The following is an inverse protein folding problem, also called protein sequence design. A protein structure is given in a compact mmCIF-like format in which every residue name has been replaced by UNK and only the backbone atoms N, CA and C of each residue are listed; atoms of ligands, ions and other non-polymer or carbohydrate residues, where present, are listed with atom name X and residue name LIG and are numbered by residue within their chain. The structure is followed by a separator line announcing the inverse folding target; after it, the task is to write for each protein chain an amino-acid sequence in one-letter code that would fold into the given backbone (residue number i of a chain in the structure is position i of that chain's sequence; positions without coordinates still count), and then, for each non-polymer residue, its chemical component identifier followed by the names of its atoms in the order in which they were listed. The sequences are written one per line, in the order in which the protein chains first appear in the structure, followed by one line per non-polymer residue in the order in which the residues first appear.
data_IF_740124351334
#
_entry.id   IF_740124351334
#
_cell.length_a   1.000
_cell.length_b   1.000
_cell.length_c   1.000
_cell.angle_alpha   90.00
_cell.angle_beta   90.00
_cell.angle_gamma   90.00
#
_symmetry.space_group_name_H-M   'P 1'
#
loop_
_entity.id
_entity.type
_entity.pdbx_description
1 polymer ?
2 non-polymer ?
3 water ?
#
# COMPACT_ATOMS: atom_id res chain seq x y z
N UNK A 31 14.17 14.52 -33.41
CA UNK A 31 13.19 13.81 -34.28
C UNK A 31 12.53 12.67 -33.48
N UNK A 32 13.36 11.73 -33.00
CA UNK A 32 12.99 10.68 -32.02
C UNK A 32 12.36 11.34 -30.79
N UNK A 33 13.09 12.27 -30.17
CA UNK A 33 12.66 13.01 -28.96
C UNK A 33 11.35 13.78 -29.27
N UNK A 34 11.25 14.41 -30.45
CA UNK A 34 10.06 15.16 -30.90
C UNK A 34 8.85 14.24 -31.03
N UNK A 35 9.03 13.07 -31.64
CA UNK A 35 7.95 12.05 -31.79
C UNK A 35 7.51 11.59 -30.39
N UNK A 36 8.48 11.23 -29.56
CA UNK A 36 8.24 10.78 -28.17
C UNK A 36 7.49 11.89 -27.43
N UNK A 37 7.86 13.16 -27.60
CA UNK A 37 7.22 14.27 -26.84
C UNK A 37 5.74 14.35 -27.25
N UNK A 38 5.44 14.30 -28.55
CA UNK A 38 4.07 14.41 -29.08
C UNK A 38 3.22 13.25 -28.57
N UNK A 39 3.78 12.04 -28.58
CA UNK A 39 3.08 10.82 -28.12
C UNK A 39 2.79 10.92 -26.61
N UNK A 40 3.74 11.38 -25.81
CA UNK A 40 3.57 11.46 -24.34
C UNK A 40 2.50 12.51 -24.03
N UNK A 41 2.55 13.64 -24.74
CA UNK A 41 1.58 14.73 -24.57
C UNK A 41 0.20 14.23 -24.92
N UNK A 42 0.07 13.60 -26.09
CA UNK A 42 -1.18 13.02 -26.59
C UNK A 42 -1.76 12.00 -25.63
N UNK A 43 -0.92 11.05 -25.20
CA UNK A 43 -1.33 9.94 -24.30
C UNK A 43 -1.79 10.51 -22.94
N UNK A 44 -1.01 11.39 -22.33
CA UNK A 44 -1.34 12.03 -21.03
C UNK A 44 -2.72 12.71 -21.16
N UNK A 45 -2.95 13.44 -22.25
CA UNK A 45 -4.26 14.12 -22.46
C UNK A 45 -5.39 13.10 -22.58
N UNK A 46 -5.29 12.10 -23.44
CA UNK A 46 -6.46 11.21 -23.71
C UNK A 46 -6.68 10.22 -22.55
N UNK A 47 -5.61 9.66 -21.97
CA UNK A 47 -5.71 8.73 -20.79
C UNK A 47 -6.18 9.49 -19.56
N UNK A 48 -5.73 10.75 -19.42
CA UNK A 48 -6.16 11.65 -18.34
C UNK A 48 -7.67 11.86 -18.40
N UNK A 49 -8.24 11.90 -19.61
CA UNK A 49 -9.69 12.14 -19.86
C UNK A 49 -10.50 10.87 -19.69
N UNK A 50 -10.06 9.75 -20.25
CA UNK A 50 -10.95 8.60 -20.48
C UNK A 50 -10.44 7.36 -19.75
N UNK A 51 -9.20 7.39 -19.25
CA UNK A 51 -8.54 6.22 -18.65
C UNK A 51 -7.80 5.39 -19.67
N UNK A 52 -6.78 4.68 -19.21
CA UNK A 52 -5.92 3.77 -20.00
C UNK A 52 -6.75 2.77 -20.81
N UNK A 53 -7.75 2.13 -20.21
CA UNK A 53 -8.51 1.04 -20.82
C UNK A 53 -9.33 1.54 -22.02
N UNK A 54 -9.73 2.82 -22.03
CA UNK A 54 -10.72 3.33 -23.00
C UNK A 54 -10.04 3.97 -24.22
N UNK A 55 -8.71 4.08 -24.22
CA UNK A 55 -7.99 4.72 -25.37
C UNK A 55 -6.88 3.79 -25.84
N UNK A 56 -6.93 3.42 -27.12
CA UNK A 56 -5.91 2.57 -27.76
C UNK A 56 -4.77 3.40 -28.31
N UNK A 57 -3.69 2.72 -28.68
CA UNK A 57 -2.50 3.37 -29.26
C UNK A 57 -2.81 4.01 -30.63
N UNK A 58 -3.67 3.46 -31.51
CA UNK A 58 -3.90 4.11 -32.81
C UNK A 58 -4.49 5.53 -32.61
N UNK A 59 -5.40 5.67 -31.65
CA UNK A 59 -6.01 6.98 -31.32
C UNK A 59 -4.94 7.95 -30.80
N UNK A 60 -4.01 7.48 -29.97
CA UNK A 60 -2.92 8.33 -29.45
C UNK A 60 -1.96 8.78 -30.57
N UNK A 61 -1.63 7.89 -31.49
CA UNK A 61 -0.72 8.20 -32.63
C UNK A 61 -1.36 9.33 -33.46
N UNK A 62 -2.67 9.26 -33.69
CA UNK A 62 -3.42 10.30 -34.46
C UNK A 62 -3.40 11.61 -33.69
N UNK A 63 -3.65 11.57 -32.38
CA UNK A 63 -3.58 12.75 -31.48
C UNK A 63 -2.21 13.44 -31.58
N UNK A 64 -1.12 12.65 -31.62
CA UNK A 64 0.27 13.14 -31.75
C UNK A 64 0.56 13.57 -33.19
N UNK A 65 -0.22 13.11 -34.18
CA UNK A 65 0.02 13.34 -35.62
C UNK A 65 1.22 12.54 -36.12
N UNK A 66 1.40 11.31 -35.65
CA UNK A 66 2.46 10.40 -36.20
C UNK A 66 1.80 9.09 -36.65
N UNK A 67 2.45 8.29 -37.51
CA UNK A 67 1.91 6.99 -37.98
C UNK A 67 2.04 5.97 -36.85
N UNK A 68 1.29 4.87 -36.93
CA UNK A 68 1.44 3.74 -35.96
C UNK A 68 2.89 3.24 -36.04
N UNK A 69 3.46 3.18 -37.24
CA UNK A 69 4.84 2.73 -37.46
C UNK A 69 5.83 3.56 -36.65
N UNK A 70 5.71 4.89 -36.71
CA UNK A 70 6.63 5.79 -36.00
C UNK A 70 6.42 5.63 -34.49
N UNK A 71 5.18 5.41 -34.05
CA UNK A 71 4.90 5.25 -32.61
C UNK A 71 5.58 3.97 -32.10
N UNK A 72 5.42 2.87 -32.81
CA UNK A 72 5.95 1.53 -32.40
C UNK A 72 7.49 1.55 -32.45
N UNK A 73 8.08 2.38 -33.30
CA UNK A 73 9.55 2.60 -33.32
C UNK A 73 9.99 3.15 -31.96
N UNK A 74 9.17 3.98 -31.28
CA UNK A 74 9.58 4.70 -30.06
C UNK A 74 9.16 3.94 -28.80
N UNK A 75 8.02 3.26 -28.84
CA UNK A 75 7.43 2.53 -27.70
C UNK A 75 7.03 1.13 -28.17
N UNK A 76 7.52 0.14 -27.46
CA UNK A 76 7.32 -1.31 -27.71
C UNK A 76 5.81 -1.60 -27.73
N UNK A 77 5.05 -1.00 -26.82
CA UNK A 77 3.63 -1.32 -26.64
C UNK A 77 2.97 -0.24 -25.79
N UNK A 78 1.67 -0.38 -25.58
CA UNK A 78 0.82 0.56 -24.81
C UNK A 78 1.39 0.80 -23.41
N UNK A 79 1.76 -0.25 -22.69
CA UNK A 79 2.31 -0.18 -21.32
C UNK A 79 3.63 0.61 -21.29
N UNK A 80 4.46 0.50 -22.31
CA UNK A 80 5.76 1.21 -22.36
C UNK A 80 5.52 2.73 -22.53
N UNK A 81 4.53 3.11 -23.32
CA UNK A 81 4.15 4.54 -23.46
C UNK A 81 3.63 5.02 -22.11
N UNK A 82 2.81 4.19 -21.46
CA UNK A 82 2.20 4.52 -20.16
C UNK A 82 3.31 4.75 -19.12
N UNK A 83 4.39 3.96 -19.14
CA UNK A 83 5.52 4.11 -18.19
C UNK A 83 6.07 5.54 -18.28
N UNK A 84 6.27 6.04 -19.50
CA UNK A 84 6.83 7.39 -19.74
C UNK A 84 5.80 8.45 -19.31
N UNK A 85 4.51 8.22 -19.56
CA UNK A 85 3.40 9.14 -19.17
C UNK A 85 3.40 9.25 -17.64
N UNK A 86 3.52 8.13 -16.93
CA UNK A 86 3.56 8.17 -15.45
C UNK A 86 4.73 9.02 -14.96
N UNK A 87 5.91 8.92 -15.55
CA UNK A 87 7.09 9.72 -15.13
C UNK A 87 6.75 11.22 -15.26
N UNK A 88 6.19 11.66 -16.38
CA UNK A 88 5.93 13.11 -16.59
C UNK A 88 4.76 13.53 -15.66
N UNK A 89 3.79 12.65 -15.40
CA UNK A 89 2.67 12.98 -14.48
C UNK A 89 3.22 13.11 -13.06
N UNK A 90 4.11 12.20 -12.65
CA UNK A 90 4.75 12.24 -11.28
C UNK A 90 5.59 13.52 -11.17
N UNK A 91 6.31 13.87 -12.23
CA UNK A 91 7.08 15.15 -12.27
C UNK A 91 6.14 16.35 -12.09
N UNK A 92 4.97 16.36 -12.74
CA UNK A 92 3.97 17.44 -12.63
C UNK A 92 3.36 17.51 -11.21
N UNK A 93 3.02 16.36 -10.65
CA UNK A 93 2.54 16.22 -9.24
C UNK A 93 3.55 16.89 -8.29
N UNK A 94 4.85 16.55 -8.42
CA UNK A 94 5.91 17.05 -7.50
C UNK A 94 5.99 18.56 -7.65
N UNK A 95 6.01 19.08 -8.88
CA UNK A 95 6.12 20.53 -9.14
C UNK A 95 4.89 21.24 -8.57
N UNK A 96 3.69 20.67 -8.72
CA UNK A 96 2.45 21.28 -8.19
C UNK A 96 2.49 21.30 -6.65
N UNK A 97 2.92 20.20 -6.02
CA UNK A 97 3.05 20.17 -4.53
C UNK A 97 4.07 21.20 -4.06
N UNK A 98 5.23 21.32 -4.72
CA UNK A 98 6.30 22.26 -4.30
C UNK A 98 5.77 23.70 -4.48
N UNK A 99 5.01 23.97 -5.54
CA UNK A 99 4.42 25.31 -5.79
C UNK A 99 3.41 25.62 -4.68
N UNK A 100 2.50 24.68 -4.39
CA UNK A 100 1.47 24.84 -3.33
C UNK A 100 2.14 25.06 -1.96
N UNK A 101 3.19 24.31 -1.63
CA UNK A 101 3.96 24.46 -0.35
C UNK A 101 4.59 25.87 -0.32
N UNK A 102 5.26 26.32 -1.37
CA UNK A 102 5.89 27.67 -1.43
C UNK A 102 4.80 28.76 -1.28
N UNK A 103 3.65 28.61 -1.93
CA UNK A 103 2.54 29.59 -1.89
C UNK A 103 1.85 29.60 -0.51
N UNK A 104 1.96 28.53 0.29
CA UNK A 104 1.20 28.37 1.57
C UNK A 104 1.68 29.43 2.59
N UNK A 105 2.91 29.92 2.44
CA UNK A 105 3.58 30.78 3.43
C UNK A 105 3.97 30.00 4.68
N UNK A 106 4.24 28.70 4.56
CA UNK A 106 4.85 27.89 5.64
C UNK A 106 6.14 28.59 6.07
N UNK A 107 6.29 28.85 7.37
CA UNK A 107 7.37 29.68 7.96
C UNK A 107 8.43 28.79 8.59
N UNK A 108 8.13 27.49 8.82
CA UNK A 108 9.00 26.53 9.54
C UNK A 108 8.91 25.18 8.84
N UNK A 109 9.95 24.32 8.95
CA UNK A 109 9.84 22.95 8.46
C UNK A 109 8.58 22.21 8.92
N UNK A 110 8.14 22.39 10.17
CA UNK A 110 6.90 21.74 10.68
C UNK A 110 5.70 22.20 9.84
N UNK A 111 5.59 23.51 9.58
CA UNK A 111 4.47 24.05 8.77
C UNK A 111 4.60 23.58 7.31
N UNK A 112 5.81 23.46 6.77
CA UNK A 112 6.08 22.89 5.42
C UNK A 112 5.50 21.47 5.35
N UNK A 113 5.68 20.67 6.41
CA UNK A 113 5.16 19.27 6.44
C UNK A 113 3.63 19.32 6.32
N UNK A 114 3.00 20.15 7.16
CA UNK A 114 1.53 20.29 7.21
C UNK A 114 1.03 20.72 5.82
N UNK A 115 1.70 21.66 5.19
CA UNK A 115 1.31 22.21 3.85
C UNK A 115 1.53 21.15 2.76
N UNK A 116 2.58 20.33 2.87
CA UNK A 116 2.88 19.25 1.90
C UNK A 116 1.77 18.20 1.95
N UNK A 117 1.29 17.88 3.14
CA UNK A 117 0.18 16.91 3.32
C UNK A 117 -1.08 17.49 2.65
N UNK A 118 -1.40 18.76 2.90
CA UNK A 118 -2.57 19.43 2.27
C UNK A 118 -2.39 19.46 0.74
N UNK A 119 -1.19 19.72 0.25
CA UNK A 119 -0.87 19.79 -1.19
C UNK A 119 -1.11 18.42 -1.83
N UNK A 120 -0.72 17.33 -1.16
CA UNK A 120 -0.90 15.96 -1.70
C UNK A 120 -2.38 15.66 -1.85
N UNK A 121 -3.21 16.03 -0.85
CA UNK A 121 -4.67 15.78 -0.93
C UNK A 121 -5.27 16.57 -2.11
N UNK A 122 -4.78 17.79 -2.32
CA UNK A 122 -5.33 18.65 -3.41
C UNK A 122 -4.94 18.04 -4.77
N UNK A 123 -3.66 17.74 -4.97
CA UNK A 123 -3.15 17.25 -6.28
C UNK A 123 -3.71 15.85 -6.57
N UNK A 124 -3.74 14.94 -5.59
CA UNK A 124 -4.23 13.55 -5.81
C UNK A 124 -5.75 13.53 -5.99
N UNK A 125 -6.44 14.63 -5.63
CA UNK A 125 -7.90 14.78 -5.83
C UNK A 125 -8.24 15.30 -7.23
N UNK A 126 -7.25 15.73 -8.01
CA UNK A 126 -7.44 16.02 -9.46
C UNK A 126 -7.95 14.74 -10.13
N UNK A 127 -9.15 14.74 -10.78
CA UNK A 127 -9.70 13.53 -11.40
C UNK A 127 -8.74 12.81 -12.37
N UNK A 128 -7.84 13.57 -13.02
CA UNK A 128 -6.82 13.04 -13.95
C UNK A 128 -5.72 12.31 -13.18
N UNK A 129 -5.31 12.82 -12.04
CA UNK A 129 -4.23 12.18 -11.22
C UNK A 129 -4.85 10.95 -10.60
N UNK A 130 -6.06 11.07 -10.07
CA UNK A 130 -6.83 9.89 -9.61
C UNK A 130 -6.83 8.82 -10.71
N UNK A 131 -7.21 9.16 -11.94
CA UNK A 131 -7.35 8.18 -13.03
C UNK A 131 -5.98 7.57 -13.36
N UNK A 132 -4.94 8.38 -13.57
CA UNK A 132 -3.66 7.86 -14.14
C UNK A 132 -2.82 7.18 -13.05
N UNK A 133 -2.70 7.81 -11.87
CA UNK A 133 -1.74 7.38 -10.83
C UNK A 133 -2.46 6.45 -9.84
N UNK A 134 -3.66 6.78 -9.41
CA UNK A 134 -4.28 5.99 -8.31
C UNK A 134 -4.99 4.76 -8.88
N UNK A 135 -5.61 4.85 -10.06
CA UNK A 135 -6.37 3.70 -10.65
C UNK A 135 -5.54 2.96 -11.71
N UNK A 136 -5.09 3.66 -12.76
CA UNK A 136 -4.42 2.99 -13.91
C UNK A 136 -3.01 2.46 -13.54
N UNK A 137 -2.15 3.26 -12.91
CA UNK A 137 -0.71 2.94 -12.80
C UNK A 137 -0.49 1.58 -12.08
N UNK A 138 -1.15 1.32 -10.93
CA UNK A 138 -0.95 0.06 -10.21
C UNK A 138 -1.22 -1.14 -11.13
N UNK A 139 -2.22 -1.03 -12.00
CA UNK A 139 -2.69 -2.17 -12.84
C UNK A 139 -1.72 -2.32 -14.01
N UNK A 140 -1.40 -1.24 -14.71
CA UNK A 140 -0.56 -1.31 -15.92
C UNK A 140 0.88 -1.67 -15.55
N UNK A 141 1.44 -1.07 -14.50
CA UNK A 141 2.88 -1.22 -14.17
C UNK A 141 3.06 -2.50 -13.35
N UNK A 142 2.00 -2.95 -12.70
CA UNK A 142 2.03 -4.01 -11.68
C UNK A 142 2.57 -3.46 -10.38
N UNK A 143 2.56 -4.28 -9.32
CA UNK A 143 2.99 -3.88 -7.96
C UNK A 143 4.43 -3.34 -7.95
N UNK A 144 5.39 -4.12 -8.44
CA UNK A 144 6.83 -3.82 -8.27
C UNK A 144 7.11 -2.50 -9.02
N UNK A 145 6.62 -2.42 -10.27
CA UNK A 145 6.86 -1.26 -11.14
C UNK A 145 6.24 0.00 -10.53
N UNK A 146 4.98 -0.11 -10.06
CA UNK A 146 4.27 1.04 -9.47
C UNK A 146 4.97 1.50 -8.19
N UNK A 147 5.33 0.58 -7.31
CA UNK A 147 6.01 0.91 -6.03
C UNK A 147 7.36 1.59 -6.32
N UNK A 148 8.10 1.14 -7.32
CA UNK A 148 9.43 1.73 -7.65
C UNK A 148 9.23 3.20 -8.04
N UNK A 149 8.25 3.48 -8.90
CA UNK A 149 8.00 4.87 -9.39
C UNK A 149 7.56 5.75 -8.21
N UNK A 150 6.58 5.30 -7.43
CA UNK A 150 5.97 6.14 -6.38
C UNK A 150 7.02 6.41 -5.29
N UNK A 151 7.86 5.44 -4.96
CA UNK A 151 8.96 5.60 -3.97
C UNK A 151 10.01 6.56 -4.53
N UNK A 152 10.40 6.44 -5.80
CA UNK A 152 11.42 7.34 -6.37
C UNK A 152 10.95 8.80 -6.25
N UNK A 153 9.66 9.07 -6.43
CA UNK A 153 9.14 10.47 -6.42
C UNK A 153 8.84 10.94 -5.00
N UNK A 154 8.33 10.06 -4.12
CA UNK A 154 7.85 10.45 -2.77
C UNK A 154 8.95 10.33 -1.68
N UNK A 155 9.90 9.41 -1.77
CA UNK A 155 10.81 9.11 -0.62
C UNK A 155 11.75 10.30 -0.36
N UNK A 156 12.31 10.90 -1.43
CA UNK A 156 13.32 11.97 -1.30
C UNK A 156 12.72 13.24 -0.70
N UNK A 157 11.57 13.70 -1.20
CA UNK A 157 10.89 14.91 -0.67
C UNK A 157 10.54 14.63 0.80
N UNK A 158 10.04 13.43 1.10
CA UNK A 158 9.60 13.09 2.48
C UNK A 158 10.81 13.12 3.42
N UNK A 159 11.91 12.49 3.03
CA UNK A 159 13.13 12.39 3.89
C UNK A 159 13.66 13.80 4.17
N UNK A 160 13.61 14.67 3.17
CA UNK A 160 14.12 16.05 3.26
C UNK A 160 13.23 16.84 4.23
N UNK A 161 11.90 16.74 4.12
CA UNK A 161 10.95 17.40 5.06
C UNK A 161 11.25 16.98 6.49
N UNK A 162 11.44 15.66 6.72
CA UNK A 162 11.77 15.14 8.08
C UNK A 162 13.13 15.69 8.54
N UNK A 163 14.13 15.62 7.67
CA UNK A 163 15.51 16.03 8.04
C UNK A 163 15.52 17.51 8.45
N UNK A 164 14.81 18.38 7.71
CA UNK A 164 14.73 19.84 8.01
C UNK A 164 14.04 20.07 9.37
N UNK A 165 12.94 19.38 9.63
CA UNK A 165 12.20 19.47 10.90
C UNK A 165 13.11 19.06 12.07
N UNK A 166 13.92 18.02 11.92
CA UNK A 166 14.86 17.57 12.97
C UNK A 166 15.95 18.65 13.18
N UNK A 167 16.46 19.21 12.08
CA UNK A 167 17.50 20.30 12.06
C UNK A 167 16.96 21.50 12.85
N UNK A 168 15.68 21.83 12.66
CA UNK A 168 15.03 23.00 13.27
C UNK A 168 14.62 22.75 14.73
N UNK A 169 14.82 21.54 15.26
CA UNK A 169 14.45 21.16 16.64
C UNK A 169 12.95 20.95 16.81
N UNK A 170 12.22 20.75 15.71
CA UNK A 170 10.73 20.67 15.74
C UNK A 170 10.29 19.20 15.74
N UNK A 171 11.21 18.26 15.53
CA UNK A 171 10.95 16.80 15.46
C UNK A 171 12.13 16.12 16.13
N UNK A 172 11.88 15.16 17.05
CA UNK A 172 12.93 14.37 17.71
C UNK A 172 13.84 13.74 16.68
N UNK A 173 15.15 13.73 16.95
CA UNK A 173 16.14 12.97 16.16
C UNK A 173 15.78 11.48 16.28
N UNK A 174 15.62 10.81 15.15
CA UNK A 174 15.15 9.40 15.10
C UNK A 174 15.46 8.90 13.69
N UNK A 175 15.39 7.58 13.44
CA UNK A 175 15.65 7.05 12.09
C UNK A 175 14.79 7.66 10.98
N UNK A 176 15.46 8.31 10.02
CA UNK A 176 14.77 9.16 9.01
C UNK A 176 14.08 8.30 7.97
N UNK A 177 14.75 7.28 7.42
CA UNK A 177 14.13 6.49 6.33
C UNK A 177 12.89 5.74 6.87
N UNK A 178 12.95 5.06 8.03
CA UNK A 178 11.78 4.35 8.54
C UNK A 178 10.57 5.28 8.77
N UNK A 179 10.79 6.46 9.33
CA UNK A 179 9.70 7.44 9.51
C UNK A 179 9.16 7.85 8.12
N UNK A 180 10.04 8.16 7.16
CA UNK A 180 9.60 8.50 5.77
C UNK A 180 8.71 7.40 5.19
N UNK A 181 9.05 6.12 5.36
CA UNK A 181 8.24 5.02 4.80
C UNK A 181 6.87 4.98 5.47
N UNK A 182 6.81 5.14 6.79
CA UNK A 182 5.53 5.19 7.55
C UNK A 182 4.62 6.32 6.98
N UNK A 183 5.17 7.51 6.81
CA UNK A 183 4.39 8.69 6.37
C UNK A 183 3.91 8.47 4.94
N UNK A 184 4.75 7.85 4.09
CA UNK A 184 4.36 7.58 2.68
C UNK A 184 3.23 6.57 2.66
N UNK A 185 3.27 5.56 3.54
CA UNK A 185 2.15 4.61 3.66
C UNK A 185 0.84 5.31 4.01
N UNK A 186 0.88 6.17 5.02
CA UNK A 186 -0.27 6.98 5.50
C UNK A 186 -0.82 7.82 4.32
N UNK A 187 0.05 8.51 3.61
CA UNK A 187 -0.38 9.43 2.53
C UNK A 187 -0.91 8.69 1.30
N UNK A 188 -0.30 7.56 0.94
CA UNK A 188 -0.74 6.73 -0.20
C UNK A 188 -2.13 6.18 0.11
N UNK A 189 -2.32 5.70 1.34
CA UNK A 189 -3.60 5.11 1.73
C UNK A 189 -4.67 6.22 1.76
N UNK A 190 -4.33 7.40 2.22
CA UNK A 190 -5.24 8.57 2.29
C UNK A 190 -5.75 8.86 0.88
N UNK A 191 -4.87 8.88 -0.12
CA UNK A 191 -5.29 9.20 -1.50
C UNK A 191 -6.21 8.10 -2.03
N UNK A 192 -5.89 6.84 -1.74
CA UNK A 192 -6.66 5.69 -2.26
C UNK A 192 -8.02 5.68 -1.60
N UNK A 193 -8.10 5.97 -0.29
CA UNK A 193 -9.36 5.96 0.46
C UNK A 193 -10.29 7.03 -0.11
N UNK A 194 -9.75 8.23 -0.35
CA UNK A 194 -10.56 9.34 -0.91
C UNK A 194 -11.02 8.95 -2.33
N UNK A 195 -10.11 8.42 -3.16
CA UNK A 195 -10.35 8.11 -4.58
C UNK A 195 -11.50 7.11 -4.74
N UNK A 196 -11.64 6.14 -3.84
CA UNK A 196 -12.62 5.03 -3.95
C UNK A 196 -13.80 5.25 -3.00
N UNK A 197 -13.90 6.39 -2.33
CA UNK A 197 -14.93 6.64 -1.29
C UNK A 197 -16.29 6.81 -1.94
N UNK A 198 -17.34 6.27 -1.30
CA UNK A 198 -18.76 6.56 -1.62
C UNK A 198 -18.94 8.08 -1.72
N UNK A 199 -18.48 8.82 -0.72
CA UNK A 199 -18.63 10.29 -0.61
C UNK A 199 -17.25 10.95 -0.55
N UNK A 200 -16.59 11.25 -1.69
CA UNK A 200 -15.21 11.74 -1.69
C UNK A 200 -15.03 13.09 -1.00
N UNK A 201 -16.01 13.97 -1.08
CA UNK A 201 -15.92 15.32 -0.45
C UNK A 201 -15.80 15.15 1.07
N UNK A 202 -16.67 14.32 1.65
CA UNK A 202 -16.66 13.99 3.10
C UNK A 202 -15.37 13.22 3.43
N UNK A 203 -15.01 12.22 2.63
CA UNK A 203 -13.81 11.40 2.85
C UNK A 203 -12.61 12.36 2.86
N UNK A 204 -12.56 13.38 1.99
CA UNK A 204 -11.40 14.30 1.92
C UNK A 204 -11.32 15.15 3.18
N UNK A 205 -12.47 15.67 3.65
CA UNK A 205 -12.50 16.55 4.85
C UNK A 205 -12.01 15.71 6.05
N UNK A 206 -12.56 14.51 6.21
CA UNK A 206 -12.26 13.66 7.40
C UNK A 206 -10.79 13.21 7.37
N UNK A 207 -10.30 12.85 6.18
CA UNK A 207 -8.91 12.38 5.98
C UNK A 207 -7.95 13.51 6.30
N UNK A 208 -8.26 14.73 5.86
CA UNK A 208 -7.38 15.88 6.15
C UNK A 208 -7.27 16.07 7.67
N UNK A 209 -8.37 15.88 8.42
CA UNK A 209 -8.35 16.06 9.90
C UNK A 209 -7.45 14.98 10.53
N UNK A 210 -7.60 13.71 10.14
CA UNK A 210 -6.83 12.60 10.81
C UNK A 210 -5.34 12.75 10.45
N UNK A 211 -5.02 13.15 9.22
CA UNK A 211 -3.60 13.37 8.83
C UNK A 211 -3.04 14.57 9.59
N UNK A 212 -3.80 15.66 9.77
CA UNK A 212 -3.32 16.80 10.59
C UNK A 212 -3.05 16.33 12.03
N UNK A 213 -3.92 15.51 12.61
CA UNK A 213 -3.69 14.98 13.99
C UNK A 213 -2.45 14.05 14.01
N UNK A 214 -2.25 13.25 12.97
CA UNK A 214 -1.10 12.31 12.89
C UNK A 214 0.19 13.12 12.83
N UNK A 215 0.26 14.16 12.00
CA UNK A 215 1.47 15.02 11.88
C UNK A 215 1.77 15.73 13.21
N UNK A 216 0.74 16.24 13.88
CA UNK A 216 0.88 16.95 15.17
C UNK A 216 1.36 15.92 16.22
N UNK A 217 0.93 14.66 16.13
CA UNK A 217 1.43 13.56 16.99
C UNK A 217 2.90 13.23 16.70
N UNK A 218 3.26 13.20 15.42
CA UNK A 218 4.66 12.91 15.02
C UNK A 218 5.56 14.02 15.55
N UNK A 219 5.12 15.27 15.38
CA UNK A 219 5.93 16.45 15.78
C UNK A 219 6.02 16.52 17.31
N UNK A 220 5.03 15.95 17.97
CA UNK A 220 4.97 15.85 19.46
C UNK A 220 5.71 14.62 20.01
N UNK A 221 6.13 13.66 19.18
CA UNK A 221 6.82 12.43 19.63
C UNK A 221 8.32 12.67 19.85
N UNK B 24 -20.22 -43.34 -5.70
CA UNK B 24 -21.06 -42.53 -4.77
C UNK B 24 -20.60 -41.06 -4.85
N UNK B 25 -21.58 -40.21 -5.07
CA UNK B 25 -21.44 -38.73 -5.12
C UNK B 25 -20.94 -38.20 -3.76
N UNK B 26 -21.54 -38.66 -2.66
CA UNK B 26 -21.15 -38.22 -1.29
C UNK B 26 -19.65 -38.53 -1.07
N UNK B 27 -19.20 -39.76 -1.34
CA UNK B 27 -17.79 -40.18 -1.17
C UNK B 27 -16.87 -39.17 -1.90
N UNK B 28 -17.19 -38.87 -3.17
CA UNK B 28 -16.34 -37.99 -3.99
C UNK B 28 -16.37 -36.60 -3.36
N UNK B 29 -17.52 -36.14 -2.87
CA UNK B 29 -17.65 -34.77 -2.31
C UNK B 29 -16.89 -34.66 -0.99
N UNK B 30 -16.87 -35.72 -0.17
CA UNK B 30 -16.05 -35.67 1.07
C UNK B 30 -14.58 -35.63 0.68
N UNK B 31 -14.18 -36.46 -0.26
CA UNK B 31 -12.77 -36.54 -0.71
C UNK B 31 -12.36 -35.20 -1.34
N UNK B 32 -13.20 -34.60 -2.20
CA UNK B 32 -12.99 -33.23 -2.76
C UNK B 32 -12.80 -32.18 -1.65
N UNK B 33 -13.63 -32.12 -0.60
CA UNK B 33 -13.43 -31.19 0.55
C UNK B 33 -12.07 -31.44 1.23
N UNK B 34 -11.66 -32.70 1.40
CA UNK B 34 -10.35 -33.10 1.96
C UNK B 34 -9.22 -32.65 1.02
N UNK B 35 -9.40 -32.85 -0.28
CA UNK B 35 -8.46 -32.42 -1.35
C UNK B 35 -8.23 -30.92 -1.25
N UNK B 36 -9.29 -30.13 -1.10
CA UNK B 36 -9.18 -28.66 -1.01
C UNK B 36 -8.25 -28.29 0.16
N UNK B 37 -8.47 -28.93 1.32
CA UNK B 37 -7.67 -28.61 2.54
C UNK B 37 -6.23 -29.04 2.31
N UNK B 38 -6.01 -30.21 1.72
CA UNK B 38 -4.66 -30.78 1.50
C UNK B 38 -3.88 -29.84 0.58
N UNK B 39 -4.54 -29.35 -0.47
CA UNK B 39 -3.89 -28.46 -1.47
C UNK B 39 -3.52 -27.13 -0.80
N UNK B 40 -4.40 -26.55 0.01
CA UNK B 40 -4.10 -25.25 0.67
C UNK B 40 -2.95 -25.45 1.65
N UNK B 41 -2.98 -26.54 2.44
CA UNK B 41 -1.89 -26.89 3.39
C UNK B 41 -0.57 -27.05 2.65
N UNK B 42 -0.59 -27.84 1.59
CA UNK B 42 0.59 -28.14 0.76
C UNK B 42 1.18 -26.89 0.15
N UNK B 43 0.33 -26.08 -0.50
CA UNK B 43 0.76 -24.83 -1.17
C UNK B 43 1.30 -23.83 -0.13
N UNK B 44 0.60 -23.64 1.00
CA UNK B 44 1.08 -22.73 2.09
C UNK B 44 2.51 -23.16 2.48
N UNK B 45 2.73 -24.46 2.71
CA UNK B 45 4.08 -24.96 3.11
C UNK B 45 5.11 -24.68 2.02
N UNK B 46 4.87 -25.09 0.76
CA UNK B 46 5.92 -24.99 -0.29
C UNK B 46 6.16 -23.53 -0.69
N UNK B 47 5.11 -22.74 -0.90
CA UNK B 47 5.25 -21.30 -1.27
C UNK B 47 5.83 -20.49 -0.09
N UNK B 48 5.47 -20.86 1.13
CA UNK B 48 6.00 -20.21 2.35
C UNK B 48 7.50 -20.38 2.42
N UNK B 49 8.02 -21.53 1.96
CA UNK B 49 9.46 -21.86 1.97
C UNK B 49 10.19 -21.26 0.78
N UNK B 50 9.60 -21.33 -0.42
CA UNK B 50 10.40 -21.15 -1.67
C UNK B 50 9.86 -19.97 -2.46
N UNK B 51 8.65 -19.49 -2.13
CA UNK B 51 8.02 -18.41 -2.88
C UNK B 51 7.14 -18.94 -3.97
N UNK B 52 6.07 -18.22 -4.25
CA UNK B 52 5.10 -18.47 -5.32
C UNK B 52 5.77 -18.82 -6.66
N UNK B 53 6.75 -18.03 -7.11
CA UNK B 53 7.34 -18.19 -8.48
C UNK B 53 8.12 -19.51 -8.59
N UNK B 54 8.57 -20.10 -7.48
CA UNK B 54 9.54 -21.22 -7.48
C UNK B 54 8.83 -22.55 -7.33
N UNK B 55 7.51 -22.59 -7.14
CA UNK B 55 6.80 -23.90 -6.99
C UNK B 55 5.58 -23.89 -7.91
N UNK B 56 5.50 -24.89 -8.79
CA UNK B 56 4.39 -25.11 -9.72
C UNK B 56 3.29 -25.93 -9.12
N UNK B 57 2.14 -25.90 -9.75
CA UNK B 57 0.94 -26.70 -9.32
C UNK B 57 1.19 -28.20 -9.41
N UNK B 58 1.97 -28.76 -10.36
CA UNK B 58 2.21 -30.21 -10.34
C UNK B 58 2.92 -30.66 -9.06
N UNK B 59 3.90 -29.90 -8.60
CA UNK B 59 4.62 -30.24 -7.35
C UNK B 59 3.66 -30.15 -6.16
N UNK B 60 2.78 -29.16 -6.13
CA UNK B 60 1.80 -29.01 -5.02
C UNK B 60 0.83 -30.20 -5.01
N UNK B 61 0.31 -30.62 -6.18
CA UNK B 61 -0.59 -31.79 -6.30
C UNK B 61 0.09 -33.05 -5.72
N UNK B 62 1.36 -33.29 -6.06
CA UNK B 62 2.15 -34.44 -5.54
C UNK B 62 2.27 -34.33 -4.02
N UNK B 63 2.63 -33.15 -3.51
CA UNK B 63 2.77 -32.86 -2.05
C UNK B 63 1.47 -33.19 -1.33
N UNK B 64 0.32 -32.79 -1.89
CA UNK B 64 -1.04 -33.03 -1.33
C UNK B 64 -1.46 -34.49 -1.54
N UNK B 65 -0.79 -35.22 -2.46
CA UNK B 65 -1.10 -36.62 -2.79
C UNK B 65 -2.38 -36.70 -3.59
N UNK B 66 -2.65 -35.74 -4.49
CA UNK B 66 -3.90 -35.76 -5.30
C UNK B 66 -3.55 -35.58 -6.79
N UNK B 67 -4.49 -35.91 -7.66
CA UNK B 67 -4.32 -35.82 -9.13
C UNK B 67 -4.49 -34.36 -9.54
N UNK B 68 -3.94 -34.01 -10.70
CA UNK B 68 -4.13 -32.66 -11.27
C UNK B 68 -5.61 -32.45 -11.57
N UNK B 69 -6.34 -33.48 -11.97
CA UNK B 69 -7.79 -33.36 -12.23
C UNK B 69 -8.55 -32.92 -10.97
N UNK B 70 -8.25 -33.53 -9.82
CA UNK B 70 -8.88 -33.16 -8.54
C UNK B 70 -8.49 -31.72 -8.19
N UNK B 71 -7.22 -31.34 -8.42
CA UNK B 71 -6.73 -30.00 -8.10
C UNK B 71 -7.50 -28.95 -8.91
N UNK B 72 -7.63 -29.17 -10.21
CA UNK B 72 -8.28 -28.23 -11.15
C UNK B 72 -9.78 -28.10 -10.81
N UNK B 73 -10.39 -29.18 -10.33
CA UNK B 73 -11.81 -29.17 -9.89
C UNK B 73 -11.97 -28.16 -8.74
N UNK B 74 -10.96 -28.00 -7.88
CA UNK B 74 -11.04 -27.09 -6.72
C UNK B 74 -10.57 -25.67 -7.09
N UNK B 75 -9.47 -25.56 -7.83
CA UNK B 75 -8.80 -24.29 -8.16
C UNK B 75 -8.52 -24.24 -9.66
N UNK B 76 -9.05 -23.23 -10.35
CA UNK B 76 -9.00 -23.16 -11.82
C UNK B 76 -7.55 -22.93 -12.25
N UNK B 77 -6.75 -22.25 -11.45
CA UNK B 77 -5.34 -21.98 -11.84
C UNK B 77 -4.50 -21.70 -10.60
N UNK B 78 -3.21 -21.49 -10.80
CA UNK B 78 -2.25 -21.28 -9.69
C UNK B 78 -2.68 -20.10 -8.79
N UNK B 79 -3.01 -18.95 -9.39
CA UNK B 79 -3.41 -17.73 -8.65
C UNK B 79 -4.63 -18.02 -7.77
N UNK B 80 -5.58 -18.82 -8.23
CA UNK B 80 -6.81 -19.10 -7.44
C UNK B 80 -6.44 -19.89 -6.17
N UNK B 81 -5.51 -20.82 -6.27
CA UNK B 81 -5.04 -21.55 -5.05
C UNK B 81 -4.30 -20.57 -4.15
N UNK B 82 -3.49 -19.67 -4.72
CA UNK B 82 -2.75 -18.66 -3.95
C UNK B 82 -3.73 -17.75 -3.17
N UNK B 83 -4.83 -17.35 -3.79
CA UNK B 83 -5.83 -16.49 -3.07
C UNK B 83 -6.33 -17.21 -1.80
N UNK B 84 -6.57 -18.51 -1.88
CA UNK B 84 -7.10 -19.29 -0.73
C UNK B 84 -6.03 -19.44 0.33
N UNK B 85 -4.75 -19.62 -0.07
CA UNK B 85 -3.61 -19.64 0.85
C UNK B 85 -3.55 -18.29 1.58
N UNK B 86 -3.65 -17.18 0.86
CA UNK B 86 -3.62 -15.83 1.52
C UNK B 86 -4.71 -15.74 2.59
N UNK B 87 -5.92 -16.25 2.31
CA UNK B 87 -7.04 -16.17 3.29
C UNK B 87 -6.67 -16.92 4.56
N UNK B 88 -6.14 -18.13 4.47
CA UNK B 88 -5.87 -18.93 5.70
C UNK B 88 -4.69 -18.29 6.45
N UNK B 89 -3.72 -17.73 5.72
CA UNK B 89 -2.57 -17.07 6.37
C UNK B 89 -3.07 -15.81 7.09
N UNK B 90 -3.90 -15.00 6.44
CA UNK B 90 -4.44 -13.74 7.02
C UNK B 90 -5.31 -14.07 8.24
N UNK B 91 -6.11 -15.15 8.16
CA UNK B 91 -6.89 -15.63 9.33
C UNK B 91 -5.96 -15.89 10.53
N UNK B 92 -4.85 -16.58 10.31
CA UNK B 92 -3.84 -16.92 11.35
C UNK B 92 -3.09 -15.67 11.84
N UNK B 93 -2.78 -14.72 10.96
CA UNK B 93 -2.15 -13.42 11.31
C UNK B 93 -3.06 -12.69 12.31
N UNK B 94 -4.35 -12.60 12.02
CA UNK B 94 -5.28 -11.82 12.86
C UNK B 94 -5.44 -12.56 14.19
N UNK B 95 -5.58 -13.89 14.17
CA UNK B 95 -5.70 -14.69 15.41
C UNK B 95 -4.44 -14.52 16.26
N UNK B 96 -3.24 -14.54 15.66
CA UNK B 96 -2.00 -14.37 16.42
C UNK B 96 -1.88 -12.95 16.96
N UNK B 97 -2.22 -11.90 16.19
CA UNK B 97 -2.22 -10.52 16.72
C UNK B 97 -3.16 -10.41 17.95
N UNK B 98 -4.34 -11.01 17.88
CA UNK B 98 -5.33 -10.97 18.99
C UNK B 98 -4.76 -11.71 20.20
N UNK B 99 -4.11 -12.83 19.97
CA UNK B 99 -3.47 -13.67 21.03
C UNK B 99 -2.35 -12.88 21.68
N UNK B 100 -1.48 -12.23 20.90
CA UNK B 100 -0.34 -11.45 21.42
C UNK B 100 -0.82 -10.24 22.24
N UNK B 101 -1.86 -9.58 21.77
CA UNK B 101 -2.48 -8.42 22.49
C UNK B 101 -3.06 -8.91 23.82
N UNK B 102 -3.82 -10.00 23.83
CA UNK B 102 -4.39 -10.60 25.07
C UNK B 102 -3.25 -11.00 26.03
N UNK B 103 -2.17 -11.62 25.54
CA UNK B 103 -1.02 -12.10 26.33
C UNK B 103 -0.25 -10.94 26.95
N UNK B 104 -0.28 -9.75 26.36
CA UNK B 104 0.48 -8.57 26.82
C UNK B 104 -0.05 -8.13 28.18
N UNK B 105 -1.33 -8.40 28.45
CA UNK B 105 -2.05 -7.91 29.64
C UNK B 105 -2.28 -6.41 29.62
N UNK B 106 -2.38 -5.79 28.43
CA UNK B 106 -2.66 -4.35 28.27
C UNK B 106 -3.93 -4.02 29.08
N UNK B 107 -3.85 -3.00 29.93
CA UNK B 107 -4.90 -2.66 30.93
C UNK B 107 -5.68 -1.42 30.47
N UNK B 108 -5.25 -0.73 29.42
CA UNK B 108 -5.93 0.45 28.85
C UNK B 108 -5.95 0.36 27.33
N UNK B 109 -6.94 0.98 26.66
CA UNK B 109 -6.93 1.05 25.19
C UNK B 109 -5.58 1.53 24.63
N UNK B 110 -4.94 2.53 25.25
CA UNK B 110 -3.62 3.03 24.78
C UNK B 110 -2.57 1.93 24.82
N UNK B 111 -2.51 1.14 25.90
CA UNK B 111 -1.57 0.02 25.99
C UNK B 111 -1.92 -1.07 24.98
N UNK B 112 -3.20 -1.33 24.72
CA UNK B 112 -3.68 -2.30 23.72
C UNK B 112 -3.14 -1.88 22.35
N UNK B 113 -3.17 -0.57 22.05
CA UNK B 113 -2.70 -0.08 20.73
C UNK B 113 -1.19 -0.31 20.66
N UNK B 114 -0.46 0.01 21.73
CA UNK B 114 1.02 -0.18 21.74
C UNK B 114 1.34 -1.66 21.49
N UNK B 115 0.61 -2.57 22.15
CA UNK B 115 0.78 -4.04 22.03
C UNK B 115 0.42 -4.48 20.61
N UNK B 116 -0.62 -3.91 20.01
CA UNK B 116 -1.09 -4.28 18.65
C UNK B 116 -0.03 -3.90 17.62
N UNK B 117 0.60 -2.73 17.78
CA UNK B 117 1.66 -2.27 16.86
C UNK B 117 2.83 -3.23 16.98
N UNK B 118 3.23 -3.58 18.20
CA UNK B 118 4.35 -4.49 18.44
C UNK B 118 3.99 -5.87 17.87
N UNK B 119 2.74 -6.31 18.03
CA UNK B 119 2.26 -7.63 17.56
C UNK B 119 2.35 -7.70 16.04
N UNK B 120 2.02 -6.61 15.32
CA UNK B 120 2.09 -6.58 13.85
C UNK B 120 3.55 -6.76 13.42
N UNK B 121 4.48 -6.04 14.02
CA UNK B 121 5.92 -6.19 13.62
C UNK B 121 6.42 -7.63 13.91
N UNK B 122 5.96 -8.25 14.99
CA UNK B 122 6.35 -9.65 15.33
C UNK B 122 5.74 -10.62 14.31
N UNK B 123 4.43 -10.55 14.07
CA UNK B 123 3.72 -11.50 13.17
C UNK B 123 4.20 -11.31 11.72
N UNK B 124 4.34 -10.07 11.26
CA UNK B 124 4.73 -9.78 9.86
C UNK B 124 6.21 -10.13 9.64
N UNK B 125 6.98 -10.32 10.73
CA UNK B 125 8.39 -10.78 10.69
C UNK B 125 8.52 -12.30 10.58
N UNK B 126 7.45 -13.07 10.77
CA UNK B 126 7.43 -14.55 10.52
C UNK B 126 7.79 -14.79 9.06
N UNK B 127 8.84 -15.60 8.73
CA UNK B 127 9.31 -15.79 7.36
C UNK B 127 8.23 -16.17 6.35
N UNK B 128 7.27 -16.97 6.81
CA UNK B 128 6.13 -17.45 5.98
C UNK B 128 5.22 -16.25 5.66
N UNK B 129 4.92 -15.42 6.64
CA UNK B 129 4.07 -14.22 6.43
C UNK B 129 4.84 -13.25 5.53
N UNK B 130 6.11 -13.00 5.81
CA UNK B 130 6.97 -12.17 4.93
C UNK B 130 6.83 -12.66 3.49
N UNK B 131 7.07 -13.96 3.24
CA UNK B 131 7.13 -14.48 1.86
C UNK B 131 5.74 -14.36 1.21
N UNK B 132 4.68 -14.83 1.86
CA UNK B 132 3.37 -14.98 1.19
C UNK B 132 2.62 -13.65 1.16
N UNK B 133 2.64 -12.91 2.26
CA UNK B 133 1.77 -11.69 2.44
C UNK B 133 2.52 -10.45 1.97
N UNK B 134 3.80 -10.30 2.34
CA UNK B 134 4.51 -9.02 2.09
C UNK B 134 5.18 -9.05 0.71
N UNK B 135 5.72 -10.19 0.27
CA UNK B 135 6.44 -10.29 -1.04
C UNK B 135 5.55 -10.83 -2.14
N UNK B 136 4.94 -12.01 -1.95
CA UNK B 136 4.12 -12.65 -3.03
C UNK B 136 2.79 -11.92 -3.24
N UNK B 137 2.00 -11.68 -2.19
CA UNK B 137 0.58 -11.30 -2.36
C UNK B 137 0.47 -9.98 -3.15
N UNK B 138 1.24 -8.92 -2.89
CA UNK B 138 1.06 -7.67 -3.64
C UNK B 138 1.25 -7.92 -5.13
N UNK B 139 2.18 -8.82 -5.49
CA UNK B 139 2.48 -9.12 -6.92
C UNK B 139 1.36 -9.94 -7.52
N UNK B 140 0.96 -11.04 -6.88
CA UNK B 140 -0.05 -11.97 -7.43
C UNK B 140 -1.44 -11.33 -7.37
N UNK B 141 -1.82 -10.68 -6.28
CA UNK B 141 -3.18 -10.08 -6.09
C UNK B 141 -3.26 -8.74 -6.83
N UNK B 142 -2.13 -8.05 -6.98
CA UNK B 142 -2.13 -6.63 -7.42
C UNK B 142 -2.49 -5.67 -6.29
N UNK B 143 -2.42 -4.36 -6.56
CA UNK B 143 -2.55 -3.34 -5.48
C UNK B 143 -3.96 -3.37 -4.90
N UNK B 144 -4.96 -3.28 -5.76
CA UNK B 144 -6.39 -3.21 -5.38
C UNK B 144 -6.75 -4.48 -4.58
N UNK B 145 -6.39 -5.65 -5.09
CA UNK B 145 -6.65 -6.95 -4.43
C UNK B 145 -5.97 -7.03 -3.09
N UNK B 146 -4.70 -6.63 -2.97
CA UNK B 146 -3.93 -6.61 -1.70
C UNK B 146 -4.61 -5.68 -0.70
N UNK B 147 -4.97 -4.46 -1.13
CA UNK B 147 -5.66 -3.46 -0.28
C UNK B 147 -6.98 -4.03 0.26
N UNK B 148 -7.73 -4.67 -0.61
CA UNK B 148 -9.06 -5.25 -0.26
C UNK B 148 -8.86 -6.33 0.82
N UNK B 149 -7.90 -7.23 0.63
CA UNK B 149 -7.61 -8.29 1.65
C UNK B 149 -7.17 -7.69 2.98
N UNK B 150 -6.23 -6.75 2.97
CA UNK B 150 -5.66 -6.14 4.20
C UNK B 150 -6.78 -5.49 5.02
N UNK B 151 -7.62 -4.75 4.33
CA UNK B 151 -8.78 -4.04 4.94
C UNK B 151 -9.78 -5.05 5.47
N UNK B 152 -10.13 -6.08 4.70
CA UNK B 152 -11.09 -7.11 5.13
C UNK B 152 -10.63 -7.71 6.46
N UNK B 153 -9.34 -7.98 6.62
CA UNK B 153 -8.85 -8.71 7.82
C UNK B 153 -8.59 -7.76 8.98
N UNK B 154 -8.11 -6.55 8.72
CA UNK B 154 -7.56 -5.70 9.81
C UNK B 154 -8.48 -4.51 10.15
N UNK B 155 -9.40 -4.08 9.28
CA UNK B 155 -10.09 -2.75 9.51
C UNK B 155 -10.93 -2.81 10.78
N UNK B 156 -11.64 -3.90 11.05
CA UNK B 156 -12.49 -4.06 12.25
C UNK B 156 -11.70 -3.98 13.56
N UNK B 157 -10.64 -4.76 13.71
CA UNK B 157 -9.71 -4.73 14.88
C UNK B 157 -9.20 -3.29 15.06
N UNK B 158 -8.84 -2.62 13.97
CA UNK B 158 -8.14 -1.32 14.06
C UNK B 158 -9.19 -0.30 14.55
N UNK B 159 -10.38 -0.33 13.96
CA UNK B 159 -11.48 0.62 14.30
C UNK B 159 -11.87 0.44 15.75
N UNK B 160 -11.85 -0.81 16.23
CA UNK B 160 -12.25 -1.16 17.61
C UNK B 160 -11.21 -0.57 18.59
N UNK B 161 -9.91 -0.74 18.31
CA UNK B 161 -8.85 -0.18 19.17
C UNK B 161 -9.00 1.34 19.22
N UNK B 162 -9.21 2.00 18.10
CA UNK B 162 -9.37 3.46 18.02
C UNK B 162 -10.61 3.90 18.79
N UNK B 163 -11.73 3.22 18.54
CA UNK B 163 -13.01 3.53 19.21
C UNK B 163 -12.89 3.43 20.72
N UNK B 164 -12.25 2.39 21.24
CA UNK B 164 -12.04 2.21 22.70
C UNK B 164 -11.18 3.34 23.26
N UNK B 165 -10.07 3.68 22.59
CA UNK B 165 -9.17 4.78 23.02
C UNK B 165 -9.95 6.10 23.08
N UNK B 166 -10.79 6.39 22.09
CA UNK B 166 -11.60 7.63 22.06
C UNK B 166 -12.62 7.60 23.22
N UNK B 167 -13.27 6.45 23.46
CA UNK B 167 -14.30 6.35 24.52
C UNK B 167 -13.62 6.51 25.88
N UNK B 168 -12.38 6.06 26.06
CA UNK B 168 -11.60 6.17 27.32
C UNK B 168 -10.99 7.57 27.51
N UNK B 169 -11.08 8.46 26.54
CA UNK B 169 -10.47 9.79 26.58
C UNK B 169 -8.96 9.75 26.37
N UNK B 170 -8.43 8.67 25.77
CA UNK B 170 -6.97 8.52 25.53
C UNK B 170 -6.61 8.94 24.09
N UNK B 171 -7.61 9.22 23.28
CA UNK B 171 -7.42 9.65 21.87
C UNK B 171 -8.48 10.68 21.56
N UNK B 172 -8.11 11.79 20.92
CA UNK B 172 -9.06 12.82 20.44
C UNK B 172 -10.16 12.15 19.62
N UNK B 173 -11.41 12.55 19.86
CA UNK B 173 -12.54 12.16 19.02
C UNK B 173 -12.27 12.72 17.62
N UNK B 174 -12.32 11.85 16.62
CA UNK B 174 -11.97 12.19 15.22
C UNK B 174 -12.54 11.05 14.38
N UNK B 175 -12.68 11.24 13.05
CA UNK B 175 -13.25 10.18 12.20
C UNK B 175 -12.51 8.83 12.28
N UNK B 176 -13.21 7.78 12.70
CA UNK B 176 -12.58 6.48 13.07
C UNK B 176 -12.13 5.73 11.82
N UNK B 177 -13.00 5.59 10.81
CA UNK B 177 -12.64 4.77 9.61
C UNK B 177 -11.44 5.39 8.91
N UNK B 178 -11.42 6.71 8.62
CA UNK B 178 -10.28 7.29 7.94
C UNK B 178 -8.95 7.11 8.70
N UNK B 179 -8.96 7.35 10.01
CA UNK B 179 -7.76 7.13 10.85
C UNK B 179 -7.33 5.66 10.72
N UNK B 180 -8.26 4.71 10.85
CA UNK B 180 -7.99 3.26 10.75
C UNK B 180 -7.36 2.93 9.40
N UNK B 181 -7.90 3.43 8.29
CA UNK B 181 -7.34 3.13 6.94
C UNK B 181 -5.92 3.67 6.82
N UNK B 182 -5.71 4.90 7.22
CA UNK B 182 -4.38 5.58 7.12
C UNK B 182 -3.35 4.83 7.99
N UNK B 183 -3.71 4.44 9.20
CA UNK B 183 -2.79 3.71 10.11
C UNK B 183 -2.48 2.33 9.53
N UNK B 184 -3.45 1.65 8.93
CA UNK B 184 -3.21 0.34 8.27
C UNK B 184 -2.24 0.56 7.10
N UNK B 185 -2.39 1.64 6.33
CA UNK B 185 -1.47 1.97 5.24
C UNK B 185 -0.05 2.18 5.74
N UNK B 186 0.13 2.98 6.81
CA UNK B 186 1.41 3.26 7.49
C UNK B 186 2.02 1.94 7.95
N UNK B 187 1.26 1.09 8.62
CA UNK B 187 1.80 -0.18 9.19
C UNK B 187 2.17 -1.17 8.09
N UNK B 188 1.38 -1.27 7.02
CA UNK B 188 1.64 -2.20 5.89
C UNK B 188 2.89 -1.72 5.17
N UNK B 189 3.04 -0.42 4.98
CA UNK B 189 4.26 0.13 4.33
C UNK B 189 5.49 -0.10 5.23
N UNK B 190 5.35 0.03 6.53
CA UNK B 190 6.44 -0.28 7.51
C UNK B 190 6.85 -1.75 7.34
N UNK B 191 5.92 -2.67 7.27
CA UNK B 191 6.23 -4.12 7.19
C UNK B 191 6.91 -4.41 5.85
N UNK B 192 6.50 -3.74 4.76
CA UNK B 192 7.07 -3.99 3.43
C UNK B 192 8.49 -3.45 3.37
N UNK B 193 8.73 -2.31 4.01
CA UNK B 193 10.08 -1.74 4.13
C UNK B 193 11.00 -2.74 4.89
N UNK B 194 10.53 -3.28 6.01
CA UNK B 194 11.31 -4.26 6.83
C UNK B 194 11.58 -5.50 5.96
N UNK B 195 10.55 -6.03 5.27
CA UNK B 195 10.63 -7.27 4.46
C UNK B 195 11.78 -7.19 3.44
N UNK B 196 11.98 -6.04 2.78
CA UNK B 196 13.01 -5.91 1.72
C UNK B 196 14.26 -5.12 2.18
N UNK B 197 14.45 -4.89 3.48
CA UNK B 197 15.60 -4.10 3.98
C UNK B 197 16.91 -4.91 3.82
N UNK B 198 18.02 -4.23 3.54
CA UNK B 198 19.40 -4.81 3.65
C UNK B 198 19.57 -5.50 5.00
N UNK B 199 19.21 -4.80 6.08
CA UNK B 199 19.32 -5.32 7.48
C UNK B 199 17.94 -5.35 8.14
N UNK B 200 17.14 -6.42 8.00
CA UNK B 200 15.76 -6.44 8.49
C UNK B 200 15.62 -6.29 10.01
N UNK B 201 16.56 -6.87 10.76
CA UNK B 201 16.55 -6.75 12.24
C UNK B 201 16.68 -5.27 12.64
N UNK B 202 17.64 -4.55 12.06
CA UNK B 202 17.80 -3.09 12.27
C UNK B 202 16.53 -2.35 11.79
N UNK B 203 16.04 -2.66 10.58
CA UNK B 203 14.86 -1.99 10.01
C UNK B 203 13.69 -2.19 10.98
N UNK B 204 13.54 -3.38 11.56
CA UNK B 204 12.39 -3.67 12.45
C UNK B 204 12.52 -2.86 13.75
N UNK B 205 13.73 -2.82 14.32
CA UNK B 205 13.97 -2.10 15.60
C UNK B 205 13.74 -0.60 15.36
N UNK B 206 14.24 -0.04 14.26
CA UNK B 206 14.11 1.41 13.97
C UNK B 206 12.64 1.76 13.67
N UNK B 207 11.94 0.93 12.90
CA UNK B 207 10.50 1.09 12.60
C UNK B 207 9.69 1.04 13.90
N UNK B 208 10.00 0.11 14.79
CA UNK B 208 9.30 -0.02 16.08
C UNK B 208 9.48 1.29 16.87
N UNK B 209 10.67 1.90 16.85
CA UNK B 209 10.97 3.16 17.56
C UNK B 209 10.15 4.31 16.98
N UNK B 210 10.11 4.49 15.68
CA UNK B 210 9.41 5.66 15.07
C UNK B 210 7.89 5.48 15.28
N UNK B 211 7.39 4.24 15.17
CA UNK B 211 5.93 4.02 15.39
C UNK B 211 5.61 4.28 16.86
N UNK B 212 6.44 3.78 17.77
CA UNK B 212 6.20 3.96 19.22
C UNK B 212 6.25 5.45 19.57
N UNK B 213 7.19 6.22 19.01
CA UNK B 213 7.25 7.70 19.20
C UNK B 213 5.97 8.38 18.70
N UNK B 214 5.50 7.98 17.51
CA UNK B 214 4.33 8.58 16.87
C UNK B 214 3.09 8.32 17.74
N UNK B 215 2.89 7.08 18.20
CA UNK B 215 1.72 6.67 19.02
C UNK B 215 1.74 7.42 20.36
N UNK B 216 2.90 7.51 20.97
CA UNK B 216 3.11 8.18 22.28
C UNK B 216 2.89 9.69 22.10
N UNK B 217 3.14 10.25 20.90
CA UNK B 217 2.82 11.66 20.62
C UNK B 217 1.34 11.92 20.53
N UNK B 218 0.58 10.94 20.02
CA UNK B 218 -0.88 11.04 19.73
C UNK B 218 -1.72 10.65 20.93
N UNK B 219 -1.26 9.72 21.76
CA UNK B 219 -2.14 9.13 22.80
C UNK B 219 -2.03 10.00 24.05
N UNK B 220 -3.15 10.18 24.74
CA UNK B 220 -3.21 10.73 26.11
C UNK B 220 -3.20 9.53 27.08
N UNK B 221 -2.02 8.96 27.27
CA UNK B 221 -1.81 7.73 28.05
C UNK B 221 -0.88 6.76 27.35
X LIG C 1 3.79 12.21 -2.67
X LIG C 1 3.27 10.94 -2.54
X LIG C 1 2.78 10.46 -1.19
X LIG C 1 2.79 8.43 -5.94
X LIG C 1 1.37 6.68 -4.92
X LIG C 1 -0.04 7.00 -4.40
X LIG C 1 -0.86 5.74 -4.25
X LIG C 1 3.53 9.55 -5.91
X LIG C 1 3.21 10.09 -3.60
X LIG C 1 4.24 12.60 -3.94
X LIG C 1 2.17 7.89 -4.85
X LIG C 1 3.60 10.43 -4.85
X LIG C 1 4.14 11.70 -5.03
X LIG C 1 2.64 7.85 -7.01
X LIG D 1 -2.69 -5.61 10.86
X LIG D 1 -2.06 -4.68 10.03
X LIG D 1 -1.41 -3.47 10.64
X LIG D 1 -2.46 -7.21 6.17
X LIG D 1 -1.94 -8.20 3.97
X LIG D 1 -2.88 -8.18 2.76
X LIG D 1 -2.69 -9.35 1.77
X LIG D 1 -2.53 -6.07 6.88
X LIG D 1 -2.03 -4.88 8.69
X LIG D 1 -3.29 -6.73 10.32
X LIG D 1 -2.12 -7.09 4.89
X LIG D 1 -2.58 -5.98 8.17
X LIG D 1 -3.23 -6.95 8.96
X LIG D 1 -2.66 -8.27 6.68
#
# INVERSE_FOLDING_TARGET
MGSSHHHHHHSSGLVPRGSHMEIKRRTQEERSAATREALITGARKLWGLRGYAEVGTPEIATEAGVTRGAMYHQFADKAALFRDVVEVVEQDVMARMATLVAASGAATPADAIRAAVDAWLEVSGDPEVRQLILLDAPVVLGWAGFRDVAQRYSLGMTEQLITEAIRAGQLARQPVRPLAQVLIGALDEAAMFIATADDPKRARRETRQVLRRLIDGMLNG
MGSSHHHHHHSSGLVPRGSHMEIKRRTQEERSAATREALITGARKLWGLRGYAEVGTPEIATEAGVTRGAMYHQFADKAALFRDVVEVVEQDVMARMATLVAASGAATPADAIRAAVDAWLEVSGDPEVRQLILLDAPVVLGWAGFRDVAQRYSLGMTEQLITEAIRAGQLARQPVRPLAQVLIGALDEAAMFIATADDPKRARRETRQVLRRLIDGMLNG
GOE C4 C5 C6 C7 C8 C9 C10 N1 N2 C3 N3 C1 C2 O1
GOE C4 C5 C6 C7 C8 C9 C10 N1 N2 C3 N3 C1 C2 O1
#
